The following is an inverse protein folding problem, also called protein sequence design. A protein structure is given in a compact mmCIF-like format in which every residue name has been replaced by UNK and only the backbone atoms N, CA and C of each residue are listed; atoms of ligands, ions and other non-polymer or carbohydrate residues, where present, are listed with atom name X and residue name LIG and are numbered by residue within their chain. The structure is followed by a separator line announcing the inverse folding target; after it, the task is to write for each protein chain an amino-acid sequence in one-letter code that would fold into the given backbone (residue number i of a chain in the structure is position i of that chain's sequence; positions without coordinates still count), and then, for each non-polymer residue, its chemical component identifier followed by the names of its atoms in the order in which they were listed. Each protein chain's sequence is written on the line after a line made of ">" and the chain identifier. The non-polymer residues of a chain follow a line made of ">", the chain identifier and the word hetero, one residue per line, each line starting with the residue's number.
data_IF_001531237952
#
_entry.id   IF_001531237952
#
_cell.length_a   1.000
_cell.length_b   1.000
_cell.length_c   1.000
_cell.angle_alpha   90.00
_cell.angle_beta   90.00
_cell.angle_gamma   90.00
#
_symmetry.space_group_name_H-M   'P 1'
#
loop_
_entity.id
_entity.type
_entity.pdbx_description
1 polymer ?
#
# COMPACT_ATOMS: atom_id res chain seq x y z
N UNK A 1 -38.40 61.41 -24.63
CA UNK A 1 -37.29 60.73 -24.75
C UNK A 1 -36.76 60.31 -23.82
N UNK A 2 -37.15 59.14 -22.95
CA UNK A 2 -35.86 58.48 -21.73
C UNK A 2 -35.46 57.72 -22.49
N UNK A 3 -34.04 57.99 -22.56
CA UNK A 3 -32.70 57.55 -22.91
C UNK A 3 -33.07 56.15 -21.84
N UNK A 4 -33.15 54.74 -22.10
CA UNK A 4 -32.81 53.62 -21.07
C UNK A 4 -31.00 52.94 -21.71
N UNK A 5 -30.39 53.20 -20.16
CA UNK A 5 -28.55 52.76 -20.78
C UNK A 5 -29.01 51.40 -20.08
N UNK A 6 -28.42 50.58 -20.88
CA UNK A 6 -28.44 48.65 -20.66
C UNK A 6 -26.99 48.76 -19.77
N UNK A 7 -26.66 48.28 -18.80
CA UNK A 7 -25.32 47.76 -17.97
C UNK A 7 -25.55 46.28 -18.12
N UNK A 8 -24.48 46.42 -19.37
CA UNK A 8 -23.90 44.63 -19.34
C UNK A 8 -23.00 44.54 -18.26
N UNK A 9 -23.54 43.53 -17.54
CA UNK A 9 -22.97 42.60 -16.55
C UNK A 9 -22.06 41.86 -17.26
N UNK A 10 -20.59 42.08 -17.08
CA UNK A 10 -19.77 40.86 -17.36
C UNK A 10 -19.44 39.93 -16.20
N UNK A 11 -20.15 38.68 -15.89
CA UNK A 11 -19.96 37.31 -15.42
C UNK A 11 -18.36 36.88 -15.30
N UNK A 12 -17.57 37.44 -14.35
CA UNK A 12 -16.61 36.72 -14.01
C UNK A 12 -16.91 35.44 -13.28
N UNK A 13 -16.26 34.25 -14.28
CA UNK A 13 -16.69 32.89 -14.33
C UNK A 13 -15.31 32.29 -13.87
N UNK A 14 -15.05 32.52 -12.51
CA UNK A 14 -13.80 31.89 -11.56
C UNK A 14 -14.11 30.88 -11.90
N UNK A 15 -13.13 29.91 -12.54
CA UNK A 15 -12.69 28.52 -12.91
C UNK A 15 -11.89 28.25 -11.37
N UNK A 16 -12.69 27.19 -10.79
CA UNK A 16 -11.75 26.64 -9.55
C UNK A 16 -10.58 25.57 -10.30
N UNK A 17 -9.38 25.82 -10.11
CA UNK A 17 -8.18 24.75 -10.62
C UNK A 17 -8.45 23.58 -9.21
N UNK A 18 -8.69 22.55 -9.90
CA UNK A 18 -8.56 21.50 -8.46
C UNK A 18 -7.28 21.43 -8.30
N UNK A 19 -7.56 21.51 -6.51
CA UNK A 19 -6.56 21.99 -5.62
C UNK A 19 -5.93 20.00 -5.83
N UNK A 20 -4.67 20.36 -6.05
CA UNK A 20 -3.89 18.88 -6.15
C UNK A 20 -3.66 18.29 -4.23
N UNK A 21 -3.73 17.19 -4.20
CA UNK A 21 -3.77 16.61 -3.15
C UNK A 21 -2.39 16.51 -3.20
N UNK A 22 -1.99 17.87 -1.88
CA UNK A 22 -0.63 18.03 -1.43
C UNK A 22 0.02 16.48 -1.09
N UNK A 23 1.46 16.51 -0.78
CA UNK A 23 1.78 15.26 -0.82
C UNK A 23 2.55 15.65 1.06
N UNK A 24 2.17 14.67 1.87
CA UNK A 24 2.40 14.83 2.96
C UNK A 24 3.69 15.35 3.41
N UNK A 25 4.25 15.91 4.33
CA UNK A 25 5.62 15.66 5.04
C UNK A 25 6.71 14.61 4.60
N UNK A 26 7.76 14.18 4.72
CA UNK A 26 8.63 13.61 5.03
C UNK A 26 8.33 13.02 6.40
N UNK A 27 8.46 13.57 6.92
CA UNK A 27 8.62 13.26 8.79
C UNK A 27 7.11 12.43 8.86
N UNK A 28 5.87 13.14 8.58
CA UNK A 28 5.13 12.40 8.79
C UNK A 28 4.58 11.24 7.96
N UNK A 29 5.21 11.10 6.62
CA UNK A 29 5.24 10.01 6.04
C UNK A 29 5.93 8.90 6.76
N UNK A 30 6.88 9.13 7.31
CA UNK A 30 7.76 8.36 7.82
C UNK A 30 6.86 7.62 9.31
N UNK A 31 6.37 8.55 9.79
CA UNK A 31 6.04 8.33 11.16
C UNK A 31 4.49 7.41 10.65
N UNK A 32 3.52 7.59 9.68
CA UNK A 32 2.60 6.87 9.51
C UNK A 32 2.65 5.43 8.84
N UNK A 33 4.16 5.59 7.96
CA UNK A 33 4.30 4.20 7.47
C UNK A 33 4.56 2.73 8.32
N UNK A 34 5.10 3.52 9.13
CA UNK A 34 5.75 2.77 10.32
C UNK A 34 4.54 1.79 11.45
N UNK A 35 3.24 2.77 11.40
CA UNK A 35 2.28 1.92 12.35
C UNK A 35 1.89 0.72 12.32
N UNK A 36 1.85 0.18 10.88
CA UNK A 36 1.23 -1.51 10.83
C UNK A 36 2.66 -2.11 11.89
N UNK A 37 3.81 -1.95 11.82
CA UNK A 37 4.61 -2.81 12.39
C UNK A 37 4.67 -2.98 14.39
N UNK A 38 4.67 -4.09 14.82
CA UNK A 38 5.10 -3.36 16.30
C UNK A 38 6.40 -2.59 16.99
N UNK A 39 6.04 -2.04 18.01
CA UNK A 39 7.19 -1.21 18.10
C UNK A 39 8.33 -1.33 18.04
N UNK A 40 8.67 -2.51 18.32
CA UNK A 40 9.99 -3.05 18.44
C UNK A 40 10.67 -3.26 17.41
N UNK A 41 9.81 -3.32 16.32
CA UNK A 41 10.26 -3.24 14.69
C UNK A 41 10.29 -1.70 14.19
N UNK A 42 9.51 -0.89 14.52
CA UNK A 42 9.36 0.31 14.02
C UNK A 42 10.36 1.47 13.58
N UNK A 43 11.18 1.76 14.62
CA UNK A 43 12.88 2.26 14.30
C UNK A 43 13.93 1.80 13.47
N UNK A 44 13.98 0.70 13.49
CA UNK A 44 14.75 0.26 12.48
C UNK A 44 14.16 0.12 10.65
N UNK A 45 13.06 0.00 10.67
CA UNK A 45 12.28 0.10 9.25
C UNK A 45 12.62 0.77 8.26
N UNK A 46 13.33 0.48 7.19
CA UNK A 46 13.50 0.88 5.97
C UNK A 46 11.80 1.90 5.71
N UNK A 47 12.15 3.10 5.35
CA UNK A 47 10.68 3.74 4.40
C UNK A 47 11.04 4.47 3.35
N UNK A 48 9.58 3.54 2.70
CA UNK A 48 9.87 4.46 0.99
C UNK A 48 8.82 4.87 1.04
N UNK A 49 8.49 6.37 0.24
CA UNK A 49 7.58 6.76 0.36
C UNK A 49 7.58 8.03 -0.75
N UNK A 50 6.74 9.34 -1.15
CA UNK A 50 6.62 10.33 -2.27
C UNK A 50 7.11 11.61 -1.98
N UNK A 51 8.04 11.72 -2.97
CA UNK A 51 7.97 13.40 -3.05
C UNK A 51 7.07 14.53 -3.82
N UNK A 52 5.93 13.83 -4.26
CA UNK A 52 4.91 14.28 -5.27
C UNK A 52 3.91 13.53 -5.09
N UNK A 53 2.64 13.53 -5.24
CA UNK A 53 1.75 12.75 -5.31
C UNK A 53 1.48 11.49 -6.23
N UNK A 54 2.46 11.82 -7.50
CA UNK A 54 1.94 10.91 -8.47
C UNK A 54 3.89 10.56 -8.94
N UNK A 55 4.48 10.75 -8.08
CA UNK A 55 5.65 9.81 -8.11
C UNK A 55 6.28 8.90 -7.86
N UNK A 56 7.31 8.21 -8.02
CA UNK A 56 7.71 6.94 -7.44
C UNK A 56 7.71 7.46 -6.32
N UNK A 57 7.54 6.16 -5.46
CA UNK A 57 8.64 5.56 -4.73
C UNK A 57 10.12 6.19 -4.51
N UNK A 58 10.55 7.01 -3.31
CA UNK A 58 11.81 6.98 -3.13
C UNK A 58 12.50 7.07 -1.47
N UNK A 59 13.08 6.64 -1.37
CA UNK A 59 13.68 6.20 0.24
C UNK A 59 13.40 7.83 0.64
N UNK A 60 12.51 7.49 1.77
CA UNK A 60 12.73 8.42 2.88
C UNK A 60 13.30 8.29 4.23
N UNK A 61 13.92 7.09 4.46
CA UNK A 61 14.45 6.96 5.75
C UNK A 61 15.30 5.63 5.22
N UNK A 62 16.64 5.56 5.73
CA UNK A 62 17.53 4.39 5.73
C UNK A 62 16.90 2.76 6.73
N UNK A 63 17.12 2.08 6.26
CA UNK A 63 16.57 0.38 7.51
C UNK A 63 18.05 0.30 7.63
N UNK A 64 17.34 -0.48 9.36
CA UNK A 64 18.63 -1.17 9.85
C UNK A 64 18.15 -2.57 10.64
N UNK A 65 16.98 -2.76 10.21
CA UNK A 65 16.22 -3.85 10.00
C UNK A 65 15.62 -4.37 9.30
N UNK A 66 14.81 -5.74 9.29
CA UNK A 66 14.24 -6.46 8.00
C UNK A 66 13.39 -5.94 7.66
N UNK A 67 12.50 -5.36 8.08
CA UNK A 67 11.58 -4.24 7.30
C UNK A 67 11.27 -3.29 6.72
N UNK A 68 10.24 -2.92 5.29
CA UNK A 68 10.89 -2.22 4.70
C UNK A 68 9.16 -1.58 4.94
N UNK A 69 8.59 -0.36 5.10
CA UNK A 69 7.44 0.00 5.07
C UNK A 69 7.17 0.89 3.77
N UNK A 70 5.90 1.08 3.21
CA UNK A 70 5.71 2.18 2.25
C UNK A 70 4.65 3.10 2.90
N UNK A 71 4.96 4.52 2.39
CA UNK A 71 3.57 4.88 2.87
C UNK A 71 2.71 5.18 1.90
N UNK A 72 1.50 5.84 2.54
CA UNK A 72 0.61 5.99 2.31
C UNK A 72 0.83 6.43 0.82
N UNK A 73 0.05 6.13 -0.23
CA UNK A 73 0.28 6.85 -1.70
C UNK A 73 -0.69 7.60 -1.46
N UNK A 74 -0.89 9.27 -2.07
CA UNK A 74 -1.57 10.25 -1.66
C UNK A 74 -2.36 10.60 -3.07
N UNK A 75 -3.09 9.27 -3.94
CA UNK A 75 -3.63 9.07 -4.67
C UNK A 75 -4.49 8.09 -4.57
N UNK A 76 -4.53 7.23 -3.07
CA UNK A 76 -5.24 6.85 -2.76
C UNK A 76 -6.70 7.33 -1.96
N UNK A 77 -7.75 6.93 -2.06
CA UNK A 77 -8.76 7.04 -0.77
C UNK A 77 -8.29 6.76 0.20
N UNK A 78 -8.77 7.22 1.54
CA UNK A 78 -8.25 7.36 2.35
C UNK A 78 -6.74 6.90 3.47
N UNK A 79 -6.74 6.08 4.46
CA UNK A 79 -5.06 5.48 4.44
C UNK A 79 -4.73 3.89 4.39
N UNK A 80 -3.97 3.80 3.63
CA UNK A 80 -2.55 2.76 3.51
C UNK A 80 -1.76 2.51 3.76
N UNK A 81 -0.97 1.91 4.49
CA UNK A 81 0.66 1.90 4.95
C UNK A 81 0.72 0.57 4.84
N UNK A 82 1.71 -0.04 4.39
CA UNK A 82 2.06 -1.39 4.25
C UNK A 82 3.46 -1.55 4.68
N UNK A 83 3.95 -2.68 5.26
CA UNK A 83 5.18 -2.95 5.86
C UNK A 83 5.63 -4.63 5.87
N UNK A 84 6.73 -4.61 4.97
CA UNK A 84 6.89 -6.37 4.29
C UNK A 84 7.90 -6.57 5.15
N UNK A 85 8.87 -8.04 5.45
CA UNK A 85 10.30 -7.97 5.00
C UNK A 85 11.03 -8.41 3.87
N UNK A 86 11.64 -7.82 3.88
CA UNK A 86 12.70 -6.99 2.51
C UNK A 86 13.17 -8.36 2.25
N UNK A 87 12.80 -9.94 1.86
CA UNK A 87 12.64 -11.10 1.68
C UNK A 87 11.78 -10.86 0.57
N UNK A 88 10.64 -10.46 0.36
CA UNK A 88 9.56 -9.90 -0.42
C UNK A 88 9.81 -8.68 -1.37
N UNK A 89 11.12 -8.36 -1.22
CA UNK A 89 11.21 -6.69 -1.75
C UNK A 89 11.25 -6.88 -3.43
N UNK A 90 11.88 -8.02 -4.30
CA UNK A 90 11.70 -8.49 -5.16
C UNK A 90 10.04 -8.36 -6.01
N UNK A 91 9.40 -9.31 -5.61
CA UNK A 91 8.08 -9.50 -5.60
C UNK A 91 7.31 -8.44 -5.40
N UNK A 92 7.03 -7.64 -4.04
CA UNK A 92 6.73 -6.14 -4.24
C UNK A 92 7.08 -5.06 -5.17
N UNK A 93 8.20 -5.10 -5.33
CA UNK A 93 8.82 -4.05 -6.08
C UNK A 93 8.26 -4.52 -7.33
N UNK A 94 8.29 -5.55 -8.23
CA UNK A 94 7.99 -5.89 -9.22
C UNK A 94 6.39 -5.76 -9.66
N UNK A 95 5.70 -5.91 -8.71
CA UNK A 95 4.11 -5.86 -9.33
C UNK A 95 3.92 -4.18 -8.90
N UNK A 96 4.54 -3.16 -8.47
CA UNK A 96 5.11 -1.49 -8.51
C UNK A 96 5.05 -1.46 -9.59
N UNK A 97 6.30 -1.65 -10.76
CA UNK A 97 6.68 -1.56 -12.01
C UNK A 97 5.96 -1.86 -13.14
N UNK A 98 4.83 -3.00 -12.53
CA UNK A 98 3.74 -3.78 -14.09
C UNK A 98 2.88 -2.58 -14.19
N UNK A 99 2.59 -2.26 -12.61
CA UNK A 99 1.37 -0.73 -12.70
C UNK A 99 1.56 0.30 -13.11
N UNK A 100 2.65 0.62 -13.06
CA UNK A 100 3.87 1.98 -13.69
C UNK A 100 3.96 1.87 -15.20
N UNK A 101 3.87 0.54 -15.63
CA UNK A 101 3.81 0.29 -17.08
C UNK A 101 2.47 0.20 -17.64
N UNK A 102 1.41 0.40 -17.54
CA UNK A 102 -0.09 0.08 -17.46
C UNK A 102 -0.93 -1.17 -17.26
N UNK A 103 -0.26 -2.12 -16.52
CA UNK A 103 -1.04 -2.81 -15.91
C UNK A 103 -2.16 -2.60 -15.00
N UNK A 104 -3.22 -2.22 -15.65
CA UNK A 104 -4.13 -2.06 -14.11
C UNK A 104 -4.97 -3.01 -14.06
N UNK A 105 -5.20 -4.03 -14.68
CA UNK A 105 -5.92 -5.54 -14.15
C UNK A 105 -5.06 -6.49 -13.49
N UNK A 106 -5.53 -6.41 -11.99
CA UNK A 106 -4.42 -7.64 -10.83
C UNK A 106 -4.15 -8.72 -11.42
N UNK A 107 -5.23 -9.48 -12.13
CA UNK A 107 -4.83 -10.70 -12.91
C UNK A 107 -4.04 -10.49 -14.03
N UNK A 108 -3.88 -9.05 -14.54
CA UNK A 108 -2.47 -9.19 -15.13
C UNK A 108 -1.26 -9.02 -14.81
N UNK A 109 -0.98 -8.37 -13.66
CA UNK A 109 0.31 -8.31 -12.73
C UNK A 109 -0.12 -9.77 -12.29
N UNK A 110 -1.13 -10.31 -11.64
CA UNK A 110 -0.35 -11.55 -11.40
C UNK A 110 -0.30 -12.93 -11.86
N UNK A 111 -0.45 -12.62 -13.65
CA UNK A 111 -0.06 -13.76 -14.89
C UNK A 111 1.12 -13.41 -15.04
N UNK A 112 1.62 -11.91 -14.91
CA UNK A 112 3.09 -11.45 -15.25
C UNK A 112 4.11 -12.37 -14.49
N UNK A 113 3.67 -11.91 -13.24
CA UNK A 113 4.54 -12.11 -12.07
C UNK A 113 4.57 -13.73 -11.83
N UNK A 114 3.42 -14.26 -12.26
CA UNK A 114 3.32 -15.99 -11.94
C UNK A 114 4.67 -16.55 -13.08
N UNK A 115 4.69 -16.19 -14.45
CA UNK A 115 5.39 -16.73 -15.59
C UNK A 115 7.21 -16.29 -15.05
N UNK A 116 7.14 -14.72 -14.71
CA UNK A 116 8.33 -14.50 -13.92
C UNK A 116 8.87 -15.94 -13.09
N UNK A 117 7.98 -15.69 -12.39
CA UNK A 117 8.58 -16.75 -10.65
C UNK A 117 8.45 -17.96 -11.45
N UNK A 118 7.91 -18.85 -12.62
CA UNK A 118 7.87 -20.36 -13.04
C UNK A 118 9.50 -20.25 -14.08
N UNK A 119 9.86 -18.65 -14.58
CA UNK A 119 11.15 -18.92 -15.31
C UNK A 119 12.17 -19.11 -14.56
N UNK A 120 12.12 -18.47 -12.99
CA UNK A 120 12.89 -18.85 -11.84
C UNK A 120 13.73 -17.07 -12.22
N UNK A 121 13.13 -15.71 -12.73
CA UNK A 121 13.81 -14.73 -12.42
C UNK A 121 12.99 -13.47 -11.67
N UNK A 122 11.69 -13.85 -11.14
CA UNK A 122 11.08 -13.51 -9.99
C UNK A 122 11.15 -14.35 -8.94
N UNK A 123 12.18 -13.67 -7.63
CA UNK A 123 12.24 -14.73 -6.60
C UNK A 123 10.70 -14.30 -4.77
N UNK A 124 10.59 -15.34 -4.80
CA UNK A 124 9.87 -15.47 -3.85
C UNK A 124 10.56 -16.29 -2.29
N UNK A 125 10.14 -15.32 -1.50
CA UNK A 125 10.74 -15.78 -0.44
C UNK A 125 10.95 -17.72 0.77
N UNK A 126 11.86 -17.89 0.37
CA UNK A 126 11.80 -19.50 0.59
C UNK A 126 10.99 -20.14 2.10
N UNK A 127 11.30 -19.27 2.86
CA UNK A 127 10.45 -19.92 4.28
C UNK A 127 9.65 -18.39 4.23
N UNK A 128 8.25 -18.24 5.21
CA UNK A 128 7.40 -17.52 5.63
C UNK A 128 8.27 -16.15 5.50
N UNK A 129 7.09 -15.13 4.91
CA UNK A 129 7.24 -13.53 5.57
C UNK A 129 6.07 -12.79 5.99
N UNK A 130 6.23 -12.30 6.46
CA UNK A 130 5.30 -11.49 7.23
C UNK A 130 5.36 -10.04 5.96
N UNK A 131 3.64 -9.42 5.76
CA UNK A 131 3.49 -8.20 5.79
C UNK A 131 2.60 -7.70 6.91
N UNK A 132 2.64 -6.90 7.27
CA UNK A 132 1.49 -6.10 8.30
C UNK A 132 0.95 -4.94 7.69
N UNK A 133 -0.56 -4.35 7.43
CA UNK A 133 -0.57 -3.73 7.18
C UNK A 133 -1.58 -3.32 7.85
N UNK A 134 -2.22 -1.20 7.40
CA UNK A 134 -3.35 -0.50 8.33
C UNK A 134 -3.49 0.26 7.03
N UNK A 135 -5.27 0.29 7.61
CA UNK A 135 -5.91 0.68 6.59
C UNK A 135 -7.15 1.87 8.23
N UNK A 136 -7.21 2.83 7.16
CA UNK A 136 -8.22 3.79 8.02
C UNK A 136 -8.74 4.65 6.78
N UNK A 137 -9.95 5.03 7.13
CA UNK A 137 -11.00 6.03 6.10
C UNK A 137 -9.96 7.51 5.99
N UNK A 138 -9.42 7.64 6.75
CA UNK A 138 -8.88 9.02 6.50
C UNK A 138 -7.49 9.64 6.78
N UNK A 139 -6.56 10.72 6.42
CA UNK A 139 -5.51 10.98 6.92
C UNK A 139 -5.58 11.96 7.85
N UNK A 140 -6.43 12.04 8.70
CA UNK A 140 -6.74 13.21 9.57
C UNK A 140 -6.56 12.43 11.02
N UNK A 141 -5.33 12.19 11.00
CA UNK A 141 -5.05 12.09 11.90
C UNK A 141 -3.27 12.43 12.71
N UNK A 142 -2.90 12.30 14.03
CA UNK A 142 -1.32 13.02 14.27
C UNK A 142 -0.64 11.33 14.10
N UNK A 143 0.23 11.00 13.57
CA UNK A 143 0.76 9.73 13.40
C UNK A 143 2.03 9.27 14.05
N UNK A 144 2.38 10.95 15.16
CA UNK A 144 3.28 11.05 16.19
C UNK A 144 2.30 10.78 17.55
N UNK A 145 1.07 10.73 17.73
CA UNK A 145 -0.16 10.39 18.45
C UNK A 145 -0.27 8.55 18.31
N UNK A 146 -0.08 8.03 17.49
CA UNK A 146 0.06 6.44 17.35
C UNK A 146 -1.11 6.50 16.30
N UNK A 147 -1.59 5.47 15.87
CA UNK A 147 -2.90 4.88 15.08
C UNK A 147 -4.14 5.59 15.33
N UNK A 148 -4.64 5.73 14.16
CA UNK A 148 -6.45 6.02 14.11
C UNK A 148 -6.88 5.36 14.72
N UNK A 149 -7.69 6.00 15.32
CA UNK A 149 -9.12 4.96 16.15
C UNK A 149 -10.01 4.37 15.19
N UNK A 150 -10.10 4.65 14.50
CA UNK A 150 -10.93 3.56 13.31
C UNK A 150 -10.27 2.89 12.44
N UNK A 151 -8.85 2.42 12.73
CA UNK A 151 -8.03 1.44 12.31
C UNK A 151 -8.34 0.06 11.48
N UNK A 152 -8.22 -0.99 10.57
CA UNK A 152 -8.21 -1.88 10.55
C UNK A 152 -6.81 -2.29 10.74
N UNK A 153 -6.35 -3.58 10.62
CA UNK A 153 -5.01 -4.05 10.75
C UNK A 153 -5.61 -5.44 9.64
N UNK A 154 -4.27 -5.89 9.04
CA UNK A 154 -4.44 -7.54 8.92
C UNK A 154 -2.59 -7.38 8.52
N UNK A 155 -2.12 -8.39 8.89
CA UNK A 155 -1.18 -9.74 8.87
C UNK A 155 -1.18 -10.38 7.87
N UNK A 156 -0.64 -10.32 6.37
CA UNK A 156 -0.27 -11.16 5.90
C UNK A 156 0.94 -12.07 5.80
N UNK A 157 0.42 -13.51 5.99
CA UNK A 157 1.94 -14.25 6.25
C UNK A 157 2.30 -14.84 4.74
N UNK A 158 2.74 -14.72 3.67
CA UNK A 158 3.05 -15.35 2.43
C UNK A 158 3.88 -17.01 3.29
N UNK A 159 3.60 -17.86 2.91
CA UNK A 159 3.43 -19.29 2.67
C UNK A 159 3.60 -19.67 1.33
N UNK A 160 4.72 -19.31 0.43
CA UNK A 160 4.40 -20.13 -0.83
C UNK A 160 4.25 -21.27 -1.22
N UNK A 161 2.91 -21.47 -2.48
CA UNK A 161 2.68 -22.79 -2.68
C UNK A 161 1.57 -23.31 -1.43
N UNK A 162 1.38 -23.02 -0.03
CA UNK A 162 0.22 -23.35 0.74
C UNK A 162 -0.93 -23.66 0.03
N UNK A 163 -1.11 -25.00 0.21
CA UNK A 163 -2.49 -25.45 0.65
C UNK A 163 -3.10 -25.76 1.57
N UNK A 164 -4.31 -26.40 1.93
CA UNK A 164 -5.31 -26.56 3.02
C UNK A 164 -4.61 -27.97 3.28
N UNK A 165 -4.13 -28.93 2.32
CA UNK A 165 -3.79 -30.42 2.71
C UNK A 165 -2.88 -30.06 3.29
N UNK A 166 -1.56 -29.16 2.66
CA UNK A 166 0.08 -29.06 3.27
C UNK A 166 0.04 -28.56 4.49
N UNK A 167 -0.86 -27.57 5.05
CA UNK A 167 -1.22 -27.20 6.53
C UNK A 167 -2.56 -27.03 6.95
N UNK A 168 -3.25 -27.52 6.60
CA UNK A 168 -4.85 -27.97 7.35
C UNK A 168 -5.25 -26.26 7.73
N UNK A 169 -5.35 -25.12 7.01
CA UNK A 169 -5.56 -23.98 7.17
C UNK A 169 -6.91 -23.87 5.79
N UNK A 170 -7.98 -23.69 6.19
CA UNK A 170 -8.98 -23.36 5.46
C UNK A 170 -8.47 -22.80 3.91
N UNK A 171 -9.16 -22.75 2.72
CA UNK A 171 -8.70 -21.99 2.11
C UNK A 171 -9.88 -20.84 1.57
N UNK A 172 -11.33 -21.52 1.92
CA UNK A 172 -12.38 -20.66 2.15
C UNK A 172 -12.15 -19.02 3.16
N UNK A 173 -12.94 -18.57 2.86
CA UNK A 173 -12.55 -16.96 4.17
C UNK A 173 -13.55 -16.75 5.47
N UNK A 174 -12.13 -16.84 6.32
CA UNK A 174 -13.34 -16.99 7.87
C UNK A 174 -12.89 -15.57 8.27
N UNK A 175 -13.82 -14.84 9.21
CA UNK A 175 -13.78 -14.07 9.85
C UNK A 175 -13.40 -13.99 11.21
N UNK A 176 -13.29 -14.76 11.41
CA UNK A 176 -12.58 -15.06 13.04
C UNK A 176 -11.54 -15.42 13.32
N UNK A 177 -10.73 -16.39 11.95
CA UNK A 177 -9.64 -17.41 12.02
C UNK A 177 -9.18 -16.84 10.74
N UNK A 178 -7.83 -17.18 10.88
CA UNK A 178 -7.06 -17.27 9.71
C UNK A 178 -7.27 -17.79 8.50
N UNK A 179 -7.45 -17.73 7.16
CA UNK A 179 -7.72 -18.46 6.04
C UNK A 179 -6.22 -18.07 4.85
N UNK A 180 -5.89 -19.28 4.16
CA UNK A 180 -5.42 -19.26 2.82
C UNK A 180 -5.62 -18.68 1.96
N UNK A 181 -5.44 -17.11 1.93
CA UNK A 181 -5.40 -16.87 0.39
C UNK A 181 -4.42 -16.91 -0.63
N UNK A 182 -5.37 -17.51 -1.86
CA UNK A 182 -4.33 -17.58 -3.44
C UNK A 182 -4.05 -19.30 -3.01
N UNK A 183 -4.49 -19.71 -2.24
CA UNK A 183 -3.98 -21.64 -1.77
C UNK A 183 -2.90 -22.31 -3.43
N UNK A 184 -2.15 -22.85 -3.22
CA UNK A 184 -1.17 -23.18 -4.50
C UNK A 184 -0.80 -22.30 -5.13
N UNK A 185 -0.29 -20.94 -4.84
CA UNK A 185 -0.03 -20.09 -5.60
C UNK A 185 1.28 -19.87 -5.63
N UNK A 186 2.83 -19.05 -6.05
CA UNK A 186 3.47 -19.19 -5.30
C UNK A 186 3.80 -17.76 -4.32
N UNK A 187 2.36 -16.93 -3.99
CA UNK A 187 1.98 -15.83 -3.47
C UNK A 187 1.12 -16.11 -2.30
N UNK A 188 0.62 -17.46 -2.15
CA UNK A 188 -0.55 -18.01 -1.12
C UNK A 188 0.12 -17.61 -0.06
N UNK A 189 -0.93 -17.17 0.76
CA UNK A 189 -0.85 -15.98 2.46
C UNK A 189 -1.61 -16.49 3.35
N UNK A 190 -1.36 -16.49 4.53
CA UNK A 190 -2.26 -16.47 5.67
C UNK A 190 -3.26 -15.69 5.80
N UNK A 191 -4.58 -14.84 5.97
CA UNK A 191 -5.14 -13.14 5.73
C UNK A 191 -5.31 -13.75 7.42
N UNK A 192 -4.41 -12.89 8.47
CA UNK A 192 -5.18 -12.66 10.18
C UNK A 192 -5.14 -11.23 10.10
N UNK A 193 -6.90 -11.17 10.89
CA UNK A 193 -7.49 -9.79 10.78
C UNK A 193 -7.44 -9.69 12.37
#
# INVERSE_FOLDING_TARGET
>A
MRLALLMTSLAFVSVAAPAAAQTPTAAWQIAAAVLPLPDSMQAGAEVLGYKTANGPLVQLRAGTNEMICLADNPENDGYAAHCYHKSLAAFMSRGRELRAAGLTKPTAVDSARLAEITAGTLTMPAGGAALYSLYADSLNFDPMAGRPKNSSKLLSFYLPYATQESTGISEMPLTDQPWLMKAGKPWAHLMIQ
#
